data_IF_316830661591
#
_entry.id   IF_316830661591
#
_cell.length_a   1.000
_cell.length_b   1.000
_cell.length_c   1.000
_cell.angle_alpha   90.00
_cell.angle_beta   90.00
_cell.angle_gamma   90.00
#
_symmetry.space_group_name_H-M   'P 1'
#
loop_
_entity.id
_entity.type
_entity.pdbx_description
1 polymer ?
#
# COMPACT_ATOMS: atom_id res chain seq x y z
N UNK A 1 -19.51 4.31 8.18
CA UNK A 1 -19.43 3.36 7.41
C UNK A 1 -17.88 3.14 6.99
N UNK A 2 -17.81 3.79 5.91
CA UNK A 2 -15.85 3.83 5.23
C UNK A 2 -14.81 4.09 6.67
N UNK A 3 -15.21 5.05 7.17
CA UNK A 3 -14.61 6.13 8.15
C UNK A 3 -14.62 5.06 9.28
N UNK A 4 -15.46 3.78 9.51
CA UNK A 4 -15.34 3.41 10.81
C UNK A 4 -14.71 2.00 10.64
N UNK A 5 -14.87 1.70 9.15
CA UNK A 5 -13.49 0.18 8.59
C UNK A 5 -12.45 1.06 8.29
N UNK A 6 -12.00 2.36 8.02
CA UNK A 6 -10.29 3.03 8.32
C UNK A 6 -10.11 2.64 9.69
N UNK A 7 -10.92 3.06 10.80
CA UNK A 7 -10.30 2.79 12.35
C UNK A 7 -10.28 1.57 12.76
N UNK A 8 -11.14 0.88 12.13
CA UNK A 8 -11.11 -0.34 12.76
C UNK A 8 -9.79 -1.20 12.44
N UNK A 9 -9.27 -0.52 11.37
CA UNK A 9 -8.15 -1.32 10.45
C UNK A 9 -6.68 -0.55 11.65
N UNK A 10 -7.18 0.52 11.59
CA UNK A 10 -5.99 1.56 12.20
C UNK A 10 -5.51 0.90 13.97
N UNK A 11 -6.36 0.92 14.52
CA UNK A 11 -6.74 0.04 15.79
C UNK A 11 -5.93 -0.93 15.96
N UNK A 12 -6.65 -1.80 14.66
CA UNK A 12 -5.95 -3.29 15.30
C UNK A 12 -4.35 -2.84 14.93
N UNK A 13 -3.81 -2.81 13.70
CA UNK A 13 -2.38 -2.17 13.76
C UNK A 13 -1.76 -1.70 14.71
N UNK A 14 -2.28 -0.30 15.39
CA UNK A 14 -1.30 0.22 16.57
C UNK A 14 -1.70 -0.59 17.43
N UNK A 15 -2.60 -1.68 17.48
CA UNK A 15 -2.29 -2.59 18.51
C UNK A 15 -1.14 -3.67 18.83
N UNK A 16 -1.19 -4.24 17.82
CA UNK A 16 -0.38 -5.83 17.24
C UNK A 16 0.64 -5.61 16.27
N UNK A 17 0.71 -4.53 14.97
CA UNK A 17 1.06 -4.71 13.63
C UNK A 17 0.53 -5.28 12.69
N UNK A 18 -1.06 -5.66 13.11
CA UNK A 18 -1.85 -6.63 12.17
C UNK A 18 -2.84 -5.77 11.80
N UNK A 19 -3.74 -5.41 10.92
CA UNK A 19 -4.72 -4.01 10.66
C UNK A 19 -5.47 -5.93 10.13
N UNK A 20 -5.39 -7.22 10.38
CA UNK A 20 -6.72 -8.09 10.31
C UNK A 20 -7.60 -8.07 11.62
N UNK A 21 -8.78 -7.79 11.51
CA UNK A 21 -9.72 -8.18 12.36
C UNK A 21 -11.16 -8.77 12.18
N UNK A 22 -11.91 -10.04 13.05
CA UNK A 22 -13.52 -10.17 12.68
C UNK A 22 -14.57 -9.01 11.80
N UNK A 23 -14.40 -9.44 10.94
CA UNK A 23 -15.78 -8.70 10.46
C UNK A 23 -14.81 -7.39 9.24
N UNK A 24 -13.77 -7.46 8.66
CA UNK A 24 -13.12 -6.50 8.07
C UNK A 24 -12.50 -7.49 6.64
N UNK A 25 -12.46 -7.22 5.50
CA UNK A 25 -11.44 -7.93 4.58
C UNK A 25 -9.99 -8.00 4.92
N UNK A 26 -9.51 -8.78 4.46
CA UNK A 26 -8.47 -9.65 5.01
C UNK A 26 -7.26 -8.34 4.18
N UNK A 27 -6.60 -7.78 4.77
CA UNK A 27 -5.16 -6.72 4.52
C UNK A 27 -4.00 -7.67 4.76
N UNK A 28 -3.66 -8.13 3.42
CA UNK A 28 -2.34 -9.05 3.22
C UNK A 28 -0.95 -8.18 3.34
N UNK A 29 -0.07 -8.30 4.19
CA UNK A 29 1.46 -8.04 4.08
C UNK A 29 1.86 -7.89 2.99
N UNK A 30 2.08 -6.24 3.06
CA UNK A 30 3.13 -6.31 1.47
C UNK A 30 4.45 -6.95 1.16
N UNK A 31 4.63 -7.31 0.24
CA UNK A 31 5.90 -8.00 -0.92
C UNK A 31 6.40 -7.36 -1.44
N UNK A 32 7.00 -7.61 -2.44
CA UNK A 32 7.46 -6.73 -3.30
C UNK A 32 7.50 -7.53 -4.77
N UNK A 33 6.89 -8.75 -4.56
CA UNK A 33 6.56 -9.37 -5.79
C UNK A 33 5.26 -9.47 -6.62
N UNK A 34 4.58 -9.79 -5.21
CA UNK A 34 2.98 -9.33 -5.39
C UNK A 34 2.51 -7.71 -5.53
N UNK A 35 2.95 -6.72 -4.94
CA UNK A 35 2.81 -6.05 -4.22
C UNK A 35 1.41 -5.46 -4.11
N UNK A 36 0.70 -6.25 -2.89
CA UNK A 36 -0.40 -6.43 -2.86
C UNK A 36 -0.87 -5.11 -2.07
N UNK A 37 -1.88 -4.17 -2.40
CA UNK A 37 -2.44 -3.17 -1.26
C UNK A 37 -4.05 -3.20 -1.35
N UNK A 38 -4.33 -2.66 -0.36
CA UNK A 38 -6.32 -2.50 0.31
C UNK A 38 -6.71 -1.33 -0.83
N UNK A 39 -7.28 -1.45 -1.05
CA UNK A 39 -7.70 -0.17 -1.79
C UNK A 39 -9.17 0.31 -0.96
N UNK A 40 -9.00 1.21 -0.05
CA UNK A 40 -10.03 1.91 0.85
C UNK A 40 -11.05 2.57 0.31
N UNK A 41 -12.14 2.35 -0.81
CA UNK A 41 -13.29 3.49 -1.09
C UNK A 41 -14.40 3.26 -0.36
N UNK A 42 -15.43 3.36 -1.49
CA UNK A 42 -16.72 3.14 -0.93
C UNK A 42 -17.27 1.15 -0.81
N UNK A 43 -16.77 0.75 -1.23
CA UNK A 43 -16.20 -0.42 -1.32
C UNK A 43 -14.69 -0.92 -0.51
N UNK A 44 -14.37 -1.68 0.04
CA UNK A 44 -12.84 -2.23 0.61
C UNK A 44 -12.87 -3.48 -0.69
N UNK A 45 -11.56 -3.16 -1.28
CA UNK A 45 -11.11 -4.34 -2.34
C UNK A 45 -9.80 -4.30 -2.50
N UNK A 46 -8.92 -4.89 -3.36
CA UNK A 46 -7.55 -5.12 -2.92
C UNK A 46 -6.93 -5.20 -4.82
N UNK A 47 -5.99 -4.59 -4.59
CA UNK A 47 -5.07 -4.69 -5.85
C UNK A 47 -3.61 -4.73 -5.81
N UNK A 48 -2.97 -5.40 -7.12
CA UNK A 48 -1.61 -5.84 -7.23
C UNK A 48 -0.52 -4.54 -8.15
N UNK A 49 0.39 -4.35 -8.05
CA UNK A 49 1.38 -3.50 -8.73
C UNK A 49 1.02 -2.02 -9.29
N UNK A 50 0.01 -1.63 -7.94
CA UNK A 50 -0.53 0.09 -8.30
C UNK A 50 0.53 0.52 -9.15
N UNK A 51 0.30 1.33 -10.68
CA UNK A 51 0.83 1.93 -11.18
C UNK A 51 2.52 1.64 -11.53
N UNK A 52 2.82 0.58 -11.93
CA UNK A 52 4.09 -0.11 -11.16
C UNK A 52 5.22 0.18 -12.50
N UNK A 53 4.74 0.41 -13.91
CA UNK A 53 4.96 0.88 -15.22
C UNK A 53 5.94 2.34 -14.49
N UNK A 54 4.69 3.24 -14.25
CA UNK A 54 5.04 4.60 -13.85
C UNK A 54 5.72 4.78 -12.94
N UNK A 55 5.90 4.06 -11.61
CA UNK A 55 6.62 4.39 -10.49
C UNK A 55 8.44 3.53 -10.70
N UNK A 56 8.21 2.92 -11.38
CA UNK A 56 9.54 1.92 -12.54
C UNK A 56 10.46 3.57 -13.15
N UNK A 57 9.14 4.15 -14.31
CA UNK A 57 9.99 5.07 -14.66
C UNK A 57 10.49 6.30 -14.34
N UNK A 58 9.34 6.83 -13.02
CA UNK A 58 9.94 7.90 -11.81
C UNK A 58 11.58 7.25 -11.11
N UNK A 59 11.46 6.13 -11.36
CA UNK A 59 12.57 5.69 -10.00
C UNK A 59 13.65 5.65 -10.93
N UNK A 60 13.63 5.55 -12.47
CA UNK A 60 15.17 5.43 -13.31
C UNK A 60 15.29 6.45 -13.48
N UNK A 61 14.15 7.62 -13.66
CA UNK A 61 14.48 9.13 -14.07
C UNK A 61 14.99 9.42 -12.50
N UNK A 62 15.07 9.25 -11.56
CA UNK A 62 15.39 10.28 -10.46
C UNK A 62 16.75 9.80 -9.97
N UNK A 63 16.63 7.79 -10.08
CA UNK A 63 18.37 7.62 -10.01
C UNK A 63 19.59 8.25 -10.94
N UNK A 64 19.31 8.49 -12.23
CA UNK A 64 19.94 8.67 -13.26
C UNK A 64 20.39 10.35 -12.89
N UNK A 65 19.24 11.11 -12.42
CA UNK A 65 19.31 12.39 -12.06
C UNK A 65 20.50 12.82 -11.08
N UNK A 66 20.13 11.65 -9.87
CA UNK A 66 20.79 12.19 -8.65
C UNK A 66 22.38 11.69 -8.75
N UNK A 67 22.04 10.29 -9.87
CA UNK A 67 23.83 10.01 -9.68
C UNK A 67 24.50 11.27 -10.99
N UNK A 68 23.75 11.91 -12.03
CA UNK A 68 24.61 13.06 -12.98
C UNK A 68 24.95 14.05 -11.66
N UNK A 69 24.06 14.79 -10.41
CA UNK A 69 24.32 15.73 -9.58
C UNK A 69 25.45 15.73 -8.95
N UNK A 70 26.21 14.38 -8.59
CA UNK A 70 26.73 13.80 -7.50
C UNK A 70 28.38 14.09 -8.56
N UNK A 71 28.53 13.82 -9.46
CA UNK A 71 29.65 13.60 -10.42
C UNK A 71 30.19 15.48 -10.53
#
# INVERSE_FOLDING_TARGET
>A
RVSDQISDYWVAFATNGNPNRDGLPAWPGYDAERQAHQIIGAEVTQGTGFRRAELDAMDRYFAETYAGAKR
#
